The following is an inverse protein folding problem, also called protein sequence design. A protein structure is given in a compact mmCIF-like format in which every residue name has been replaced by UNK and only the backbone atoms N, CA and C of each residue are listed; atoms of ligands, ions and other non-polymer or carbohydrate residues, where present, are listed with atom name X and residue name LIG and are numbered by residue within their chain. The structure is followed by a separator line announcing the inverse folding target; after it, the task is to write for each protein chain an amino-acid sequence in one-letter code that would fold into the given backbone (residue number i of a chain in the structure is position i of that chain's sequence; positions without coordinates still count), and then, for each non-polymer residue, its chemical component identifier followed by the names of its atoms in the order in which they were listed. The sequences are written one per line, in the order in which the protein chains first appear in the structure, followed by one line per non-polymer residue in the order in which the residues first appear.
data_IF_256591257078
#
_entry.id   IF_256591257078
#
_cell.length_a   1.000
_cell.length_b   1.000
_cell.length_c   1.000
_cell.angle_alpha   90.00
_cell.angle_beta   90.00
_cell.angle_gamma   90.00
#
_symmetry.space_group_name_H-M   'P 1'
#
loop_
_entity.id
_entity.type
_entity.pdbx_description
1 polymer ?
#
# COMPACT_ATOMS: atom_id res chain seq x y z
N UNK A 1 -29.71 -3.16 -50.19
CA UNK A 1 -28.02 -3.93 -50.49
C UNK A 1 -27.52 -2.57 -50.98
N UNK A 2 -26.50 -2.07 -50.62
CA UNK A 2 -25.57 -1.46 -51.67
C UNK A 2 -24.17 -1.31 -50.91
N UNK A 3 -23.04 -1.56 -51.42
CA UNK A 3 -21.77 -1.87 -51.08
C UNK A 3 -21.08 -0.49 -51.41
N UNK A 4 -20.10 0.33 -51.02
CA UNK A 4 -19.47 1.63 -51.30
C UNK A 4 -18.52 0.73 -51.86
N UNK A 5 -17.93 1.02 -52.80
CA UNK A 5 -17.13 0.74 -53.94
C UNK A 5 -15.65 1.28 -53.44
N UNK A 6 -14.10 0.58 -53.09
CA UNK A 6 -13.34 1.17 -52.59
C UNK A 6 -12.56 1.75 -53.31
N UNK A 7 -12.18 3.10 -53.46
CA UNK A 7 -10.94 3.80 -54.31
C UNK A 7 -9.90 3.00 -54.25
N UNK A 8 -9.16 2.76 -55.79
CA UNK A 8 -7.61 2.32 -55.88
C UNK A 8 -6.77 3.25 -55.61
N UNK A 9 -5.37 2.98 -55.16
CA UNK A 9 -4.43 3.24 -54.75
C UNK A 9 -3.38 4.40 -55.75
N UNK A 10 -2.96 5.17 -55.74
CA UNK A 10 -2.48 5.51 -57.27
C UNK A 10 -0.95 5.19 -56.82
N UNK A 11 -0.23 4.87 -58.15
CA UNK A 11 1.47 4.40 -58.19
C UNK A 11 2.00 5.35 -58.57
N UNK A 12 1.99 6.23 -57.32
CA UNK A 12 3.09 7.22 -57.45
C UNK A 12 4.61 6.34 -56.89
N UNK A 13 5.70 6.96 -56.72
CA UNK A 13 7.28 6.87 -56.73
C UNK A 13 6.98 7.48 -55.25
N UNK A 14 7.02 6.96 -54.15
CA UNK A 14 7.20 7.62 -52.66
C UNK A 14 8.52 7.82 -52.78
N UNK A 15 9.30 8.95 -51.85
CA UNK A 15 10.26 9.32 -51.88
C UNK A 15 10.34 8.49 -50.23
N UNK A 16 11.65 7.93 -49.59
CA UNK A 16 11.38 7.33 -48.30
C UNK A 16 12.31 7.83 -47.28
N UNK A 17 11.89 8.60 -46.91
CA UNK A 17 12.85 9.50 -45.68
C UNK A 17 12.54 8.70 -44.30
N UNK A 18 13.07 7.81 -44.05
CA UNK A 18 13.88 6.75 -42.46
C UNK A 18 12.32 6.78 -42.09
N UNK A 19 12.01 5.51 -41.87
CA UNK A 19 10.84 4.76 -41.40
C UNK A 19 9.34 4.88 -41.45
N UNK A 20 9.08 5.93 -42.92
CA UNK A 20 7.40 6.25 -42.78
C UNK A 20 7.14 6.28 -44.49
N UNK A 21 5.89 4.89 -44.36
CA UNK A 21 5.44 5.26 -45.59
C UNK A 21 3.71 5.84 -46.37
N UNK A 22 3.57 6.56 -46.98
CA UNK A 22 2.84 7.73 -47.32
C UNK A 22 1.97 7.29 -48.60
N UNK A 23 1.13 6.66 -48.38
CA UNK A 23 0.44 6.27 -49.46
C UNK A 23 -0.76 7.77 -49.62
N UNK A 24 -0.96 8.26 -51.08
CA UNK A 24 -1.79 8.91 -51.23
C UNK A 24 -2.82 8.71 -52.42
N UNK A 25 -4.32 8.38 -52.02
CA UNK A 25 -5.28 8.34 -52.63
C UNK A 25 -5.92 9.38 -53.75
N UNK A 26 -6.76 8.75 -54.87
CA UNK A 26 -7.22 9.70 -55.86
C UNK A 26 -8.13 10.74 -55.42
N UNK A 27 -8.77 10.57 -53.84
CA UNK A 27 -9.72 11.23 -53.52
C UNK A 27 -9.13 12.29 -52.17
N UNK A 28 -7.78 12.52 -52.96
CA UNK A 28 -7.05 13.49 -51.86
C UNK A 28 -6.61 13.27 -50.57
N UNK A 29 -7.21 11.62 -49.94
CA UNK A 29 -6.67 11.02 -48.47
C UNK A 29 -5.23 10.60 -48.55
N UNK A 30 -4.47 10.76 -47.70
CA UNK A 30 -2.88 10.20 -47.21
C UNK A 30 -3.26 8.95 -46.42
N UNK A 31 -3.01 7.98 -46.22
CA UNK A 31 -2.46 7.15 -45.46
C UNK A 31 -1.36 6.57 -45.10
N UNK A 32 -0.95 6.55 -43.81
CA UNK A 32 0.08 6.90 -43.17
C UNK A 32 0.47 5.39 -42.47
N UNK A 33 1.39 4.39 -43.46
CA UNK A 33 1.31 3.16 -42.69
C UNK A 33 2.74 3.31 -42.13
N UNK A 34 2.61 3.06 -40.20
CA UNK A 34 3.81 2.74 -39.91
C UNK A 34 3.93 1.12 -39.89
N UNK A 35 5.43 0.93 -39.77
CA UNK A 35 5.77 -0.54 -39.56
C UNK A 35 5.50 -1.49 -38.36
N UNK A 36 4.88 -1.92 -38.10
CA UNK A 36 4.66 -3.13 -37.00
C UNK A 36 6.01 -3.26 -36.58
N UNK A 37 5.85 -2.63 -35.19
CA UNK A 37 7.35 -3.03 -34.14
C UNK A 37 6.85 -4.67 -33.77
N UNK A 38 7.79 -5.13 -33.98
CA UNK A 38 7.69 -6.84 -33.45
C UNK A 38 7.34 -6.71 -32.37
N UNK A 39 6.10 -7.62 -32.24
CA UNK A 39 5.52 -7.91 -30.98
C UNK A 39 6.53 -9.03 -29.82
N UNK A 40 7.06 -7.64 -28.87
CA UNK A 40 7.61 -8.36 -27.38
C UNK A 40 6.21 -8.27 -27.05
N UNK A 41 5.87 -9.39 -26.47
CA UNK A 41 4.86 -9.74 -25.45
C UNK A 41 5.17 -8.17 -24.40
N UNK A 42 4.43 -7.80 -23.83
CA UNK A 42 4.26 -6.18 -23.15
C UNK A 42 4.74 -7.26 -21.74
N UNK A 43 5.98 -7.30 -21.08
CA UNK A 43 6.16 -7.40 -19.39
C UNK A 43 4.56 -6.44 -19.67
N UNK A 44 3.67 -7.54 -18.08
CA UNK A 44 2.90 -6.24 -17.47
C UNK A 44 2.92 -5.60 -17.54
N UNK A 45 2.62 -4.28 -17.79
CA UNK A 45 2.96 -2.98 -17.27
C UNK A 45 2.04 -2.98 -15.80
N UNK A 46 2.91 -3.34 -14.73
CA UNK A 46 2.29 -3.27 -13.29
C UNK A 46 2.30 -1.78 -13.20
N UNK A 47 0.60 -1.76 -12.86
CA UNK A 47 0.12 -0.22 -12.58
C UNK A 47 0.79 0.24 -11.10
N UNK A 48 1.95 0.90 -11.01
CA UNK A 48 2.43 1.55 -10.33
C UNK A 48 3.53 0.62 -9.94
N UNK A 49 3.60 0.01 -9.86
CA UNK A 49 5.29 -0.99 -8.63
C UNK A 49 6.13 -1.61 -9.33
N UNK A 50 7.66 -1.79 -8.65
CA UNK A 50 8.38 -2.22 -8.73
C UNK A 50 8.48 -3.99 -9.01
N UNK A 51 7.64 -4.35 -8.39
CA UNK A 51 7.51 -5.82 -7.54
C UNK A 51 6.02 -6.11 -6.92
N UNK A 52 5.63 -7.48 -7.56
CA UNK A 52 4.25 -8.00 -6.54
C UNK A 52 4.74 -8.92 -5.64
N UNK A 53 3.97 -8.98 -4.48
CA UNK A 53 3.68 -10.35 -3.67
C UNK A 53 2.41 -10.84 -3.81
N UNK A 54 1.71 -11.83 -3.71
CA UNK A 54 0.62 -11.99 -3.25
C UNK A 54 -0.76 -11.31 -4.06
N UNK A 55 -0.40 -10.14 -4.83
CA UNK A 55 -1.64 -9.76 -5.72
C UNK A 55 -1.26 -8.39 -5.48
N UNK A 56 -0.42 -7.73 -4.44
CA UNK A 56 -0.13 -6.56 -3.91
C UNK A 56 1.38 -6.29 -4.50
N UNK A 57 1.12 -4.86 -4.99
CA UNK A 57 1.98 -4.41 -5.94
C UNK A 57 3.18 -3.12 -4.88
N UNK A 58 4.45 -3.48 -5.21
CA UNK A 58 5.20 -2.86 -4.47
C UNK A 58 6.18 -1.55 -4.74
N UNK A 59 7.08 -0.84 -4.22
CA UNK A 59 8.35 -0.32 -5.01
C UNK A 59 9.54 -0.85 -4.29
N UNK A 60 10.73 -0.80 -4.98
CA UNK A 60 12.30 -1.14 -4.50
C UNK A 60 12.30 0.50 -3.74
N UNK A 61 12.66 0.19 -2.39
CA UNK A 61 13.61 1.13 -1.56
C UNK A 61 14.41 0.38 -1.25
N UNK A 62 15.68 1.44 -0.08
CA UNK A 62 16.78 1.02 0.30
C UNK A 62 16.28 1.47 1.98
N UNK A 63 16.83 0.87 2.99
CA UNK A 63 16.65 1.11 4.41
C UNK A 63 16.58 2.77 4.25
N UNK A 64 17.48 3.60 3.62
CA UNK A 64 17.40 4.88 4.27
C UNK A 64 16.68 5.68 3.23
N UNK A 65 15.89 5.15 2.70
CA UNK A 65 14.78 5.63 1.51
C UNK A 65 13.80 5.88 2.59
N UNK A 66 13.74 4.46 3.02
CA UNK A 66 12.25 3.64 3.98
C UNK A 66 12.71 4.95 5.26
N UNK A 67 13.47 4.63 5.39
CA UNK A 67 13.82 5.61 7.08
C UNK A 67 13.14 7.14 6.70
N UNK A 68 14.00 7.90 5.34
CA UNK A 68 13.56 9.75 5.28
C UNK A 68 12.26 9.73 5.05
N UNK A 69 11.65 8.41 4.33
CA UNK A 69 9.76 8.55 4.19
C UNK A 69 8.94 8.48 5.39
N UNK A 70 9.67 8.00 6.29
CA UNK A 70 8.93 7.53 7.76
C UNK A 70 9.41 8.95 8.88
N UNK A 71 10.41 9.26 8.59
CA UNK A 71 11.09 10.28 9.48
C UNK A 71 9.91 11.84 8.89
N UNK A 72 9.75 11.59 7.82
CA UNK A 72 8.90 12.68 7.04
C UNK A 72 7.30 12.68 7.56
N UNK A 73 6.85 11.71 7.49
CA UNK A 73 5.23 11.54 7.94
C UNK A 73 5.34 11.39 9.57
N UNK A 74 6.27 11.36 10.51
CA UNK A 74 6.55 11.34 11.41
C UNK A 74 6.18 12.81 11.97
N UNK A 75 7.15 13.50 11.40
CA UNK A 75 7.00 14.95 11.73
C UNK A 75 5.95 15.26 11.64
N UNK A 76 5.10 15.20 10.52
CA UNK A 76 4.03 15.64 9.70
C UNK A 76 2.48 15.16 10.91
N UNK A 77 2.98 14.09 11.72
CA UNK A 77 2.00 13.63 12.78
C UNK A 77 2.53 14.16 14.04
N UNK A 78 3.32 14.04 14.49
CA UNK A 78 4.11 15.49 15.89
C UNK A 78 3.66 16.31 15.76
N UNK A 79 3.37 17.34 14.55
CA UNK A 79 3.21 18.56 14.68
C UNK A 79 1.43 18.19 14.20
N UNK A 80 0.59 17.45 14.74
CA UNK A 80 -1.06 17.43 14.46
C UNK A 80 -1.70 17.40 15.80
N UNK A 81 -2.87 17.97 15.57
CA UNK A 81 -3.72 18.32 17.45
C UNK A 81 -3.81 16.66 17.37
N UNK A 82 -3.77 15.50 16.46
CA UNK A 82 -4.11 14.42 16.50
C UNK A 82 -3.47 13.12 17.74
N UNK A 83 -1.85 14.19 17.51
CA UNK A 83 -1.10 13.49 18.44
C UNK A 83 -1.17 13.67 19.66
N UNK A 84 -0.82 15.21 19.95
CA UNK A 84 -1.89 15.89 21.36
C UNK A 84 -2.90 15.16 22.20
N UNK A 85 -4.15 14.96 20.96
CA UNK A 85 -5.54 13.91 21.84
C UNK A 85 -5.12 12.75 21.95
N UNK A 86 -3.92 11.72 20.94
CA UNK A 86 -3.61 10.58 21.32
C UNK A 86 -3.53 10.44 22.88
N UNK A 87 -2.14 11.19 23.00
CA UNK A 87 -1.53 11.20 24.15
C UNK A 87 -2.37 11.53 25.38
N UNK A 88 -2.82 12.69 25.27
CA UNK A 88 -4.18 12.44 26.45
C UNK A 88 -4.83 10.94 27.03
N UNK A 89 -5.48 10.78 25.98
CA UNK A 89 -6.47 9.51 26.13
C UNK A 89 -5.37 8.80 26.40
N UNK A 90 -4.34 8.07 26.33
CA UNK A 90 -3.73 7.24 26.88
C UNK A 90 -3.27 7.84 28.40
N UNK A 91 -3.21 8.70 28.81
CA UNK A 91 -2.41 9.10 29.96
C UNK A 91 -3.37 8.71 31.51
N UNK A 92 -2.91 7.47 32.45
CA UNK A 92 -3.22 7.02 33.89
C UNK A 92 -3.46 5.66 32.90
N UNK A 93 -3.52 5.22 31.58
CA UNK A 93 -4.16 3.70 30.97
C UNK A 93 -2.86 2.72 31.55
N UNK A 94 -3.44 1.85 32.27
CA UNK A 94 -2.37 0.46 32.49
C UNK A 94 -2.87 -0.32 31.80
N UNK A 95 -1.49 -0.95 30.67
CA UNK A 95 -1.31 -1.98 29.70
C UNK A 95 -0.24 -2.90 29.88
N UNK A 96 -0.17 -3.91 29.62
CA UNK A 96 0.79 -4.82 30.08
C UNK A 96 1.82 -5.33 28.54
N UNK A 97 1.50 -4.82 27.31
CA UNK A 97 1.86 -5.20 26.26
C UNK A 97 1.16 -4.63 24.78
N UNK A 98 1.60 -4.20 23.65
CA UNK A 98 1.37 -3.66 22.87
C UNK A 98 0.70 -5.06 21.37
N UNK A 99 0.05 -4.80 20.97
CA UNK A 99 -0.15 -6.01 19.35
C UNK A 99 -0.69 -5.69 18.51
N UNK A 100 0.53 -5.33 17.40
CA UNK A 100 -0.17 -4.48 16.18
C UNK A 100 -0.44 -5.36 15.42
N UNK A 101 -1.48 -5.04 14.78
CA UNK A 101 -1.95 -6.04 13.18
C UNK A 101 -2.50 -5.23 12.61
N UNK A 102 -1.67 -5.25 11.10
CA UNK A 102 -1.91 -5.04 10.14
C UNK A 102 -1.66 -3.38 10.14
N UNK A 103 -0.62 -3.02 9.81
CA UNK A 103 -0.01 -1.56 10.28
C UNK A 103 0.31 -1.31 8.50
N UNK A 104 0.26 -1.84 7.35
CA UNK A 104 0.14 -2.13 6.32
C UNK A 104 1.99 -2.03 6.07
N UNK A 105 2.06 -2.11 4.41
CA UNK A 105 4.18 -1.82 4.38
C UNK A 105 4.09 -0.35 3.80
N UNK A 106 5.31 -0.21 4.01
CA UNK A 106 6.41 1.24 4.47
C UNK A 106 6.89 0.96 2.51
N UNK A 107 6.42 0.02 1.74
CA UNK A 107 6.81 -0.70 0.72
C UNK A 107 5.37 -0.23 -0.32
N UNK A 108 4.80 0.04 -0.03
CA UNK A 108 3.17 -0.08 -0.74
C UNK A 108 3.32 1.00 -2.37
N UNK A 109 2.80 0.19 -3.38
CA UNK A 109 3.46 0.90 -4.78
C UNK A 109 2.51 1.82 -4.89
N UNK A 110 1.49 1.99 -3.87
CA UNK A 110 0.55 3.41 -3.86
C UNK A 110 1.09 4.10 -2.86
N UNK A 111 1.22 5.30 -2.97
CA UNK A 111 1.29 6.45 -2.02
C UNK A 111 0.72 6.79 -1.15
N UNK A 112 -0.61 6.68 -1.10
CA UNK A 112 -1.53 6.59 0.17
C UNK A 112 -1.30 5.67 1.23
N UNK A 113 -0.91 4.27 0.58
CA UNK A 113 -0.48 3.35 1.26
C UNK A 113 0.33 2.89 2.33
N UNK A 114 1.66 3.64 1.38
CA UNK A 114 2.93 4.16 2.78
C UNK A 114 2.67 5.07 3.21
N UNK A 115 1.88 6.30 2.93
CA UNK A 115 1.58 7.55 3.43
C UNK A 115 1.32 6.74 5.47
N UNK A 116 0.00 6.26 4.65
CA UNK A 116 -1.10 5.84 5.83
C UNK A 116 -0.34 4.85 6.74
N UNK A 117 0.34 3.89 6.43
CA UNK A 117 1.55 3.00 7.50
C UNK A 117 2.19 3.86 8.04
N UNK A 118 3.42 4.72 7.17
CA UNK A 118 3.88 5.32 8.12
C UNK A 118 3.60 6.37 9.06
N UNK A 119 2.39 6.92 8.92
CA UNK A 119 1.66 7.50 9.61
C UNK A 119 0.98 6.73 11.23
N UNK A 120 0.05 5.50 10.68
CA UNK A 120 0.32 4.74 11.61
C UNK A 120 1.47 4.28 12.38
N UNK A 121 2.54 4.01 12.28
CA UNK A 121 3.65 3.79 12.82
C UNK A 121 4.27 5.17 13.20
N UNK A 122 3.94 6.32 13.29
CA UNK A 122 4.01 7.41 13.60
C UNK A 122 3.20 7.51 15.25
N UNK A 123 2.25 7.15 14.86
CA UNK A 123 1.42 7.01 15.98
C UNK A 123 1.44 6.16 17.01
N UNK A 124 1.67 4.88 16.54
CA UNK A 124 2.21 3.71 17.30
C UNK A 124 3.13 4.41 18.23
N UNK A 125 4.72 4.66 17.74
CA UNK A 125 5.67 5.34 18.46
C UNK A 125 5.02 6.31 19.63
N UNK A 126 3.72 7.42 19.08
CA UNK A 126 3.44 8.08 20.26
C UNK A 126 2.63 7.22 21.27
N UNK A 127 1.93 6.05 20.83
CA UNK A 127 1.69 4.93 22.05
C UNK A 127 2.66 4.67 23.29
N UNK A 128 3.69 3.92 22.38
CA UNK A 128 4.64 2.96 22.88
C UNK A 128 5.34 4.07 24.19
N UNK A 129 5.42 5.34 23.58
CA UNK A 129 6.65 6.42 23.95
C UNK A 129 5.13 6.91 25.37
N UNK A 130 4.33 7.07 25.45
CA UNK A 130 3.63 7.42 26.77
C UNK A 130 3.42 6.02 27.43
N UNK A 131 3.61 4.57 27.38
CA UNK A 131 3.30 3.59 28.27
C UNK A 131 4.61 2.94 28.36
N UNK A 132 5.43 2.69 27.64
CA UNK A 132 6.47 2.16 27.86
C UNK A 132 6.47 0.82 27.59
N UNK A 133 6.22 -0.60 26.40
CA UNK A 133 5.46 -1.30 26.54
C UNK A 133 6.28 -2.56 25.15
N UNK A 134 6.50 -3.65 25.70
CA UNK A 134 7.05 -4.42 24.64
C UNK A 134 5.81 -4.83 24.16
N UNK A 135 6.15 -4.24 22.87
CA UNK A 135 5.63 -4.53 21.35
C UNK A 135 5.57 -6.07 20.34
N UNK A 136 4.78 -6.00 19.78
CA UNK A 136 4.80 -7.49 18.75
C UNK A 136 4.30 -6.66 17.66
N UNK A 137 4.79 -6.38 16.46
CA UNK A 137 3.92 -6.65 14.87
C UNK A 137 3.50 -7.60 14.03
N UNK A 138 2.49 -7.38 13.64
CA UNK A 138 2.58 -8.40 12.53
C UNK A 138 1.62 -8.08 11.20
N UNK A 139 2.43 -8.08 10.25
CA UNK A 139 0.92 -8.10 9.38
C UNK A 139 1.69 -8.78 7.56
N UNK A 140 0.76 -9.51 7.49
CA UNK A 140 1.03 -10.07 6.00
C UNK A 140 1.34 -10.02 4.78
N UNK A 141 1.29 -8.51 5.29
CA UNK A 141 1.48 -7.59 3.82
C UNK A 141 3.07 -6.94 4.28
N UNK A 142 3.93 -7.40 5.43
CA UNK A 142 5.35 -6.94 5.72
C UNK A 142 5.92 -7.69 4.29
N UNK A 143 7.21 -6.90 3.42
CA UNK A 143 8.20 -7.55 2.96
C UNK A 143 9.11 -7.29 3.86
N UNK A 144 10.51 -8.29 3.16
CA UNK A 144 11.69 -8.39 4.13
C UNK A 144 12.17 -7.22 4.50
N UNK A 145 12.62 -6.18 3.58
CA UNK A 145 12.61 -4.69 4.08
C UNK A 145 12.06 -4.27 5.00
N UNK A 146 10.38 -4.38 5.03
CA UNK A 146 9.62 -3.58 6.64
C UNK A 146 9.88 -4.11 7.50
N UNK A 147 10.12 -5.70 7.48
CA UNK A 147 10.82 -6.38 9.04
C UNK A 147 11.98 -5.91 9.52
N UNK A 148 13.06 -5.89 8.46
CA UNK A 148 14.27 -5.37 8.33
C UNK A 148 14.31 -3.66 9.19
N UNK A 149 13.72 -3.18 8.58
CA UNK A 149 12.92 -1.83 8.86
C UNK A 149 12.46 -1.50 10.59
N UNK A 150 11.49 -2.09 10.65
CA UNK A 150 10.81 -2.09 11.89
C UNK A 150 11.97 -3.21 12.85
N UNK A 151 12.44 -4.21 12.59
CA UNK A 151 13.36 -4.59 13.53
C UNK A 151 14.28 -3.32 14.17
N UNK A 152 15.01 -2.66 12.85
CA UNK A 152 16.16 -1.89 13.22
C UNK A 152 15.49 -0.83 14.20
N UNK A 153 14.04 -0.69 14.50
CA UNK A 153 13.64 0.43 15.61
C UNK A 153 13.41 -0.20 17.07
N UNK A 154 13.98 -1.47 16.72
CA UNK A 154 13.79 -2.22 17.98
C UNK A 154 12.51 -3.59 18.38
N UNK A 155 11.59 -3.43 17.75
CA UNK A 155 10.48 -3.94 17.38
C UNK A 155 10.83 -5.67 17.03
N UNK A 156 9.50 -5.84 17.85
CA UNK A 156 9.87 -7.74 17.58
C UNK A 156 8.38 -7.86 16.16
N UNK A 157 8.70 -8.29 15.20
CA UNK A 157 8.39 -8.40 14.11
C UNK A 157 7.74 -10.23 14.25
N UNK A 158 7.08 -10.70 13.55
CA UNK A 158 6.36 -11.89 13.87
C UNK A 158 5.56 -12.43 12.14
N UNK A 159 5.37 -13.47 11.87
CA UNK A 159 4.76 -13.57 10.98
C UNK A 159 3.33 -13.91 10.88
N UNK A 160 2.19 -13.71 10.45
CA UNK A 160 1.12 -14.04 10.76
C UNK A 160 1.10 -15.86 10.58
N UNK A 161 0.27 -16.20 11.72
CA UNK A 161 -0.62 -15.53 12.75
C UNK A 161 -0.14 -15.55 14.12
N UNK A 162 1.41 -14.99 13.85
CA UNK A 162 1.82 -15.48 15.37
C UNK A 162 1.38 -14.74 16.58
N UNK A 163 1.53 -13.31 16.01
CA UNK A 163 1.19 -12.03 17.14
C UNK A 163 -0.33 -12.33 18.05
N UNK A 164 -1.28 -12.90 16.75
CA UNK A 164 -2.47 -13.47 17.81
C UNK A 164 -2.54 -13.61 19.08
N UNK A 165 -1.47 -14.75 19.35
CA UNK A 165 -1.05 -15.47 20.76
C UNK A 165 -0.53 -14.12 22.08
N UNK A 166 0.11 -13.19 21.14
CA UNK A 166 0.06 -12.44 22.03
C UNK A 166 -1.13 -11.50 23.23
N UNK A 167 -2.18 -11.72 22.27
CA UNK A 167 -3.30 -11.02 22.93
C UNK A 167 -3.77 -11.61 24.11
N UNK A 168 -4.29 -10.39 25.19
CA UNK A 168 -4.65 -10.74 26.55
C UNK A 168 -5.26 -9.27 27.15
N UNK A 169 -5.95 -9.57 28.07
CA UNK A 169 -6.38 -8.88 29.04
C UNK A 169 -6.29 -7.98 29.38
N UNK A 170 -4.87 -7.88 29.22
CA UNK A 170 -3.73 -6.38 29.59
C UNK A 170 -3.49 -5.86 28.59
N UNK A 171 -3.61 -6.37 27.30
CA UNK A 171 -3.19 -6.08 25.96
C UNK A 171 -3.67 -4.56 25.48
N UNK A 172 -2.53 -3.79 24.92
CA UNK A 172 -3.58 -3.02 23.51
C UNK A 172 -3.39 -3.89 22.28
N UNK A 173 -4.23 -3.63 21.58
CA UNK A 173 -4.70 -4.19 20.31
C UNK A 173 -4.66 -3.06 19.70
N UNK A 174 -3.53 -2.91 18.51
CA UNK A 174 -3.19 -2.22 17.67
C UNK A 174 -4.06 -2.62 16.24
N UNK A 175 -5.06 -2.65 15.54
CA UNK A 175 -5.16 -2.73 14.52
C UNK A 175 -6.36 -2.14 13.77
N UNK A 176 -5.76 -0.75 12.86
CA UNK A 176 -6.09 0.27 12.06
C UNK A 176 -6.33 -0.12 10.73
N UNK A 177 -7.54 -0.46 10.27
CA UNK A 177 -7.25 -0.71 8.52
C UNK A 177 -7.64 -2.29 8.50
N UNK A 178 -8.06 -3.10 9.81
CA UNK A 178 -7.76 -4.64 9.74
C UNK A 178 -9.38 -4.54 8.97
N UNK A 179 -9.23 -5.78 7.93
CA UNK A 179 -10.78 -6.70 7.60
C UNK A 179 -11.37 -7.56 8.97
N UNK A 180 -12.59 -7.40 8.78
CA UNK A 180 -13.81 -7.99 9.77
C UNK A 180 -12.80 -9.47 10.18
N UNK A 181 -12.47 -10.24 9.47
CA UNK A 181 -11.72 -11.48 9.99
C UNK A 181 -11.04 -11.41 11.51
N UNK A 182 -10.34 -10.12 11.20
CA UNK A 182 -8.79 -9.95 11.93
C UNK A 182 -9.38 -9.15 13.30
N UNK A 183 -10.54 -8.68 13.45
CA UNK A 183 -11.31 -8.32 14.51
C UNK A 183 -12.84 -9.42 14.91
N UNK A 184 -12.36 -10.34 14.18
CA UNK A 184 -13.31 -11.85 15.63
C UNK A 184 -12.46 -12.60 15.87
N UNK A 185 -11.17 -12.68 15.23
CA UNK A 185 -9.98 -13.55 15.38
C UNK A 185 -9.95 -13.49 16.83
N UNK A 186 -9.81 -12.39 17.51
CA UNK A 186 -9.29 -11.79 18.50
C UNK A 186 -10.71 -11.81 20.09
N UNK A 187 -11.52 -11.61 19.20
CA UNK A 187 -12.79 -11.64 19.55
C UNK A 187 -13.40 -12.66 20.06
N UNK A 188 -13.08 -13.58 19.78
CA UNK A 188 -13.32 -15.09 19.96
C UNK A 188 -12.20 -15.43 21.29
N UNK A 189 -11.08 -14.89 21.42
CA UNK A 189 -10.37 -14.73 22.35
C UNK A 189 -10.36 -13.99 24.04
N UNK A 190 -9.46 -13.51 24.69
CA UNK A 190 -9.10 -12.91 25.57
C UNK A 190 -9.30 -11.23 25.39
N UNK A 191 -10.87 -10.17 25.64
CA UNK A 191 -10.86 -9.40 25.37
C UNK A 191 -9.53 -8.34 25.59
N UNK A 192 -8.95 -7.49 24.53
CA UNK A 192 -7.88 -6.56 25.36
C UNK A 192 -7.96 -5.46 25.85
N UNK A 193 -7.86 -5.01 26.82
CA UNK A 193 -7.70 -3.70 27.86
C UNK A 193 -8.11 -2.40 26.64
N UNK A 194 -7.69 -2.32 25.39
CA UNK A 194 -7.81 -0.92 24.61
C UNK A 194 -7.57 -1.80 23.31
N UNK A 195 -8.59 -0.97 22.50
CA UNK A 195 -8.48 -1.79 20.88
C UNK A 195 -8.57 0.11 20.39
N UNK A 196 -7.19 0.37 19.66
CA UNK A 196 -7.19 1.06 18.76
C UNK A 196 -7.23 0.33 17.59
N UNK A 197 -8.58 0.95 16.56
CA UNK A 197 -8.90 0.25 15.54
C UNK A 197 -9.82 1.14 14.82
N UNK A 198 -10.28 0.60 13.73
CA UNK A 198 -11.08 1.75 12.66
C UNK A 198 -12.50 1.73 13.10
N UNK A 199 -13.48 2.32 13.06
CA UNK A 199 -14.87 2.39 13.59
C UNK A 199 -15.25 1.63 13.00
N UNK A 200 -15.60 0.60 13.97
CA UNK A 200 -16.75 -0.36 13.28
C UNK A 200 -18.07 -0.62 13.09
N UNK A 201 -18.85 1.00 13.04
CA UNK A 201 -19.81 1.34 12.51
C UNK A 201 -19.91 1.35 11.08
N UNK A 202 -18.59 1.43 10.66
CA UNK A 202 -18.18 2.49 9.13
C UNK A 202 -18.67 0.89 8.43
N UNK A 203 -18.50 -0.24 9.35
CA UNK A 203 -18.51 -1.66 8.17
C UNK A 203 -20.21 -2.15 8.49
N UNK A 204 -21.01 -1.54 9.18
CA UNK A 204 -22.14 -1.76 8.52
C UNK A 204 -23.11 -1.26 7.47
N UNK A 205 -22.08 -0.04 6.83
CA UNK A 205 -22.52 0.66 5.78
C UNK A 205 -22.65 -0.11 4.28
N UNK A 206 -22.00 -1.62 4.54
CA UNK A 206 -21.45 -2.49 3.45
C UNK A 206 -22.58 -3.61 3.12
N UNK A 207 -23.48 -3.78 3.83
CA UNK A 207 -24.50 -4.17 3.89
C UNK A 207 -25.97 -3.76 2.89
N UNK A 208 -25.25 -3.40 2.14
CA UNK A 208 -26.56 -2.75 0.57
C UNK A 208 -26.70 -3.58 0.25
#
# INVERSE_FOLDING_TARGET
MTRKKKSKPVEGKGIVHTKRREVVYEDGWTLIVDTPKAKTIPKPTFHGGDFEVNGVSYINRTLDEMRADFEHWKKAWEESDACGALREKLEGMKIENAVVLGLGSLQSSRREGRRASATQLAALQTVLGALDLPVVLQDPQYTELDKEFLTSLGYKVVDDPGAFAAVGTGSLVYAIHCYGPVYQSFSDGPRPAVLIGTDVENFGRFDG
#
